data_IF_672375108081
#
_entry.id   IF_672375108081
#
_cell.length_a   1.000
_cell.length_b   1.000
_cell.length_c   1.000
_cell.angle_alpha   90.00
_cell.angle_beta   90.00
_cell.angle_gamma   90.00
#
_symmetry.space_group_name_H-M   'P 1'
#
loop_
_entity.id
_entity.type
_entity.pdbx_description
1 polymer ?
#
# COMPACT_ATOMS: atom_id res chain seq x y z
N UNK A 1 -22.02 -10.47 14.74
CA UNK A 1 -21.60 -11.32 15.87
C UNK A 1 -20.07 -11.95 15.35
N UNK A 2 -19.91 -12.99 14.40
CA UNK A 2 -19.00 -13.60 14.10
C UNK A 2 -18.68 -12.90 12.90
N UNK A 3 -19.17 -12.64 11.87
CA UNK A 3 -18.58 -11.67 11.09
C UNK A 3 -17.57 -11.03 11.46
N UNK A 4 -17.92 -9.66 12.61
CA UNK A 4 -17.22 -8.56 12.90
C UNK A 4 -15.89 -9.18 13.46
N UNK A 5 -16.13 -10.36 13.92
CA UNK A 5 -14.61 -10.73 14.48
C UNK A 5 -13.50 -11.13 13.14
N UNK A 6 -13.90 -11.48 11.91
CA UNK A 6 -13.28 -11.19 10.27
C UNK A 6 -12.35 -9.66 10.05
N UNK A 7 -13.12 -8.68 10.78
CA UNK A 7 -12.58 -7.27 10.25
C UNK A 7 -11.14 -7.40 10.80
N UNK A 8 -10.47 -8.35 11.89
CA UNK A 8 -9.26 -8.21 12.63
C UNK A 8 -8.33 -9.38 12.15
N UNK A 9 -8.61 -10.05 10.93
CA UNK A 9 -8.14 -10.90 10.39
C UNK A 9 -7.47 -10.42 8.88
N UNK A 10 -6.06 -10.46 8.24
CA UNK A 10 -6.23 -10.70 6.96
C UNK A 10 -6.69 -11.35 5.84
N UNK A 11 -7.00 -10.74 5.07
CA UNK A 11 -7.98 -11.25 3.88
C UNK A 11 -7.32 -12.48 3.29
N UNK A 12 -5.79 -12.45 3.18
CA UNK A 12 -5.33 -13.64 2.73
C UNK A 12 -5.59 -14.57 3.20
N UNK A 13 -5.58 -14.40 5.26
CA UNK A 13 -5.78 -16.03 5.47
C UNK A 13 -7.73 -16.27 5.28
N UNK A 14 -8.42 -15.06 5.86
CA UNK A 14 -9.95 -15.24 5.09
C UNK A 14 -9.80 -16.13 3.99
N UNK A 15 -9.91 -15.44 2.78
CA UNK A 15 -9.84 -16.09 1.52
C UNK A 15 -9.41 -17.79 1.54
N UNK A 16 -8.49 -18.26 2.67
CA UNK A 16 -7.61 -19.57 2.38
C UNK A 16 -8.28 -20.35 3.00
N UNK A 17 -8.81 -19.74 4.32
CA UNK A 17 -9.78 -20.30 5.28
C UNK A 17 -11.31 -21.01 4.89
N UNK A 18 -11.50 -20.09 4.08
CA UNK A 18 -12.96 -19.84 3.29
C UNK A 18 -13.10 -20.69 2.01
N UNK A 19 -11.88 -21.14 0.98
CA UNK A 19 -11.46 -21.56 -0.20
C UNK A 19 -12.77 -21.93 -0.85
N UNK A 20 -13.60 -22.76 -0.36
CA UNK A 20 -14.74 -23.43 -1.17
C UNK A 20 -15.94 -22.24 -0.81
N UNK A 21 -15.94 -21.63 0.23
CA UNK A 21 -17.08 -20.29 0.54
C UNK A 21 -16.50 -19.35 0.33
N UNK A 22 -15.68 -18.97 -0.52
CA UNK A 22 -15.60 -17.77 -1.24
C UNK A 22 -16.34 -16.62 -1.91
N UNK A 23 -17.03 -17.25 -2.40
CA UNK A 23 -18.90 -17.10 -3.15
C UNK A 23 -19.89 -16.11 -2.10
N UNK A 24 -20.16 -16.73 -0.97
CA UNK A 24 -20.47 -16.14 0.14
C UNK A 24 -19.76 -15.49 1.03
N UNK A 25 -18.61 -15.49 1.21
CA UNK A 25 -17.73 -14.30 1.84
C UNK A 25 -17.68 -13.23 0.43
N UNK A 26 -17.66 -13.37 -0.20
CA UNK A 26 -17.87 -11.98 -1.60
C UNK A 26 -19.32 -11.68 -1.62
N UNK A 27 -20.39 -12.15 -0.96
CA UNK A 27 -21.60 -11.95 -0.93
C UNK A 27 -21.65 -11.09 1.00
N UNK A 28 -21.13 -11.78 1.53
CA UNK A 28 -21.64 -11.27 2.94
C UNK A 28 -21.25 -10.37 3.85
N UNK A 29 -19.44 -10.01 3.11
CA UNK A 29 -18.31 -9.39 3.55
C UNK A 29 -18.09 -8.51 3.41
N UNK A 30 -18.21 -7.55 4.32
CA UNK A 30 -18.20 -5.41 3.73
C UNK A 30 -16.61 -5.03 3.63
N UNK A 31 -15.59 -5.78 4.58
CA UNK A 31 -14.50 -5.01 4.67
C UNK A 31 -13.23 -5.94 4.30
N UNK A 32 -12.25 -5.99 3.51
CA UNK A 32 -10.91 -6.45 3.44
C UNK A 32 -9.89 -5.80 3.93
N UNK A 33 -9.02 -6.43 4.69
CA UNK A 33 -7.73 -5.76 5.39
C UNK A 33 -6.56 -6.51 4.17
N UNK A 34 -6.00 -6.45 3.16
CA UNK A 34 -4.81 -6.94 3.10
C UNK A 34 -3.43 -6.98 3.03
N UNK A 35 -2.93 -7.48 3.98
CA UNK A 35 -1.30 -7.73 3.83
C UNK A 35 -0.08 -8.49 3.58
N UNK A 36 0.40 -7.98 2.38
CA UNK A 36 1.16 -8.77 1.92
C UNK A 36 2.63 -9.17 2.22
N UNK A 37 3.04 -8.57 3.51
CA UNK A 37 4.35 -8.63 3.74
C UNK A 37 4.72 -9.99 4.17
N UNK A 38 4.10 -10.99 3.87
CA UNK A 38 4.97 -12.60 4.18
C UNK A 38 4.25 -13.39 3.30
N UNK A 39 3.63 -12.88 2.28
CA UNK A 39 2.94 -14.07 0.92
C UNK A 39 3.74 -14.38 0.57
N UNK A 40 3.97 -16.04 -0.03
CA UNK A 40 4.60 -16.54 -1.07
C UNK A 40 4.36 -16.20 -2.42
N UNK A 41 4.70 -15.85 -3.54
CA UNK A 41 4.70 -15.77 -4.70
C UNK A 41 3.03 -16.55 -5.19
N UNK A 42 3.06 -17.78 -4.70
CA UNK A 42 2.05 -18.46 -5.55
C UNK A 42 1.10 -17.97 -4.61
N UNK A 43 0.83 -18.02 -3.67
CA UNK A 43 -0.51 -17.47 -2.62
C UNK A 43 -0.84 -15.61 -3.20
N UNK A 44 0.11 -15.10 -3.14
CA UNK A 44 -0.25 -13.63 -4.01
C UNK A 44 -0.68 -13.49 -5.14
N UNK A 45 -0.38 -14.67 -6.26
CA UNK A 45 -0.75 -14.68 -7.67
C UNK A 45 -2.31 -15.07 -7.68
N UNK A 46 -2.22 -16.02 -6.58
CA UNK A 46 -3.56 -16.94 -6.98
C UNK A 46 -5.03 -15.80 -6.04
N UNK A 47 -4.46 -14.92 -5.22
CA UNK A 47 -5.14 -14.08 -4.55
C UNK A 47 -5.77 -12.72 -5.53
N UNK A 48 -4.48 -12.40 -5.99
CA UNK A 48 -5.02 -10.96 -7.58
C UNK A 48 -5.57 -12.02 -8.09
N UNK A 49 -5.16 -12.86 -9.23
CA UNK A 49 -5.68 -13.16 -10.17
C UNK A 49 -7.67 -13.67 -10.00
N UNK A 50 -7.27 -14.28 -8.95
CA UNK A 50 -8.69 -15.21 -8.53
C UNK A 50 -9.52 -14.21 -7.80
N UNK A 51 -9.08 -13.64 -6.81
CA UNK A 51 -9.58 -13.11 -5.62
C UNK A 51 -10.10 -11.38 -6.06
N UNK A 52 -9.25 -10.92 -5.88
CA UNK A 52 -8.88 -9.44 -5.69
C UNK A 52 -9.62 -8.32 -6.46
N UNK A 53 -10.32 -8.80 -7.84
CA UNK A 53 -11.06 -7.99 -8.84
C UNK A 53 -12.68 -8.72 -8.53
N UNK A 54 -12.91 -9.02 -7.21
CA UNK A 54 -14.52 -8.91 -6.92
C UNK A 54 -14.57 -8.17 -5.56
N UNK A 55 -13.39 -7.93 -5.07
CA UNK A 55 -13.50 -7.47 -3.61
C UNK A 55 -13.03 -6.09 -3.81
N UNK A 56 -12.05 -5.68 -4.70
CA UNK A 56 -11.50 -4.52 -5.05
C UNK A 56 -12.48 -3.46 -3.71
N UNK A 57 -13.70 -2.93 -4.29
CA UNK A 57 -13.78 -1.93 -4.19
C UNK A 57 -14.53 -1.33 -2.38
N UNK A 58 -14.10 -3.19 -1.57
CA UNK A 58 -14.16 -3.36 0.03
C UNK A 58 -13.19 -3.29 0.45
N UNK A 59 -12.10 -2.96 -0.11
CA UNK A 59 -10.41 -3.14 0.43
C UNK A 59 -9.99 -1.78 1.21
N UNK A 60 -10.16 -1.90 2.31
CA UNK A 60 -10.54 -0.88 3.18
C UNK A 60 -8.61 -0.73 4.05
N UNK A 61 -7.81 -1.35 4.00
CA UNK A 61 -6.43 -1.73 3.78
C UNK A 61 -5.56 -2.46 3.12
N UNK A 62 -4.74 -2.12 2.19
CA UNK A 62 -3.86 -2.55 1.60
C UNK A 62 -2.69 -2.55 1.78
N UNK A 63 -1.59 -3.41 1.98
CA UNK A 63 -0.24 -3.52 2.35
C UNK A 63 0.78 -4.43 1.48
N UNK A 64 1.34 -3.32 0.55
CA UNK A 64 2.26 -3.74 -0.51
C UNK A 64 4.19 -4.03 -0.29
N UNK A 65 4.89 -5.40 -0.55
CA UNK A 65 6.32 -5.05 -0.41
C UNK A 65 6.43 -5.63 -1.34
N UNK A 66 8.02 -5.48 -1.67
CA UNK A 66 8.84 -5.78 -2.48
C UNK A 66 9.99 -5.94 -2.00
N UNK A 67 10.06 -6.95 -1.08
CA UNK A 67 11.51 -7.08 -0.59
C UNK A 67 12.71 -8.85 -1.21
N UNK A 68 13.36 -9.00 -0.08
CA UNK A 68 13.82 -10.26 -0.66
C UNK A 68 13.05 -11.19 -1.00
N UNK A 69 11.75 -11.60 -0.08
CA UNK A 69 11.35 -12.85 -0.47
C UNK A 69 9.81 -12.32 -1.05
N UNK A 70 9.53 -11.08 -1.41
CA UNK A 70 8.50 -10.84 -1.93
C UNK A 70 8.98 -10.03 -3.83
N UNK A 71 10.05 -10.06 -3.82
CA UNK A 71 10.60 -9.48 -5.28
C UNK A 71 9.65 -9.35 -6.20
N UNK A 72 9.78 -8.17 -6.99
CA UNK A 72 8.31 -7.92 -7.98
C UNK A 72 7.15 -8.03 -7.54
N UNK A 73 6.92 -8.17 -6.65
CA UNK A 73 4.93 -8.73 -5.96
C UNK A 73 4.57 -7.08 -6.48
N UNK A 74 4.79 -6.04 -6.17
CA UNK A 74 4.03 -4.68 -6.62
C UNK A 74 4.26 -4.84 -8.36
N UNK A 75 5.13 -5.40 -8.99
CA UNK A 75 5.03 -4.88 -10.20
C UNK A 75 3.92 -6.25 -10.79
N UNK A 76 4.24 -7.31 -10.37
CA UNK A 76 2.85 -8.92 -10.34
C UNK A 76 1.49 -7.82 -10.08
N UNK A 77 1.52 -7.00 -8.74
CA UNK A 77 0.15 -6.84 -8.40
C UNK A 77 -0.81 -5.56 -9.23
N UNK A 78 0.14 -4.65 -10.26
CA UNK A 78 -0.12 -4.08 -11.38
C UNK A 78 -0.66 -4.88 -12.66
N UNK A 79 -0.60 -5.93 -12.72
CA UNK A 79 -0.47 -6.92 -13.57
C UNK A 79 -2.54 -7.17 -13.61
N UNK A 80 -2.31 -7.58 -12.18
CA UNK A 80 -3.50 -8.44 -12.15
C UNK A 80 -4.54 -6.86 -11.66
N UNK A 81 -4.11 -5.78 -11.17
CA UNK A 81 -5.14 -4.40 -10.95
C UNK A 81 -4.56 -3.45 -11.35
N UNK A 82 -5.39 -3.27 -12.95
CA UNK A 82 -4.37 -2.01 -13.38
C UNK A 82 -4.57 -0.73 -12.83
N UNK A 83 -5.82 -0.22 -12.76
CA UNK A 83 -6.01 1.19 -11.51
C UNK A 83 -6.43 0.50 -10.25
N UNK A 84 -5.88 1.88 -9.72
CA UNK A 84 -6.43 1.95 -8.17
C UNK A 84 -8.03 2.38 -7.93
N UNK A 85 -8.40 2.86 -8.75
CA UNK A 85 -9.73 3.97 -9.09
C UNK A 85 -10.85 3.07 -8.50
N UNK A 86 -10.94 1.85 -8.56
CA UNK A 86 -11.48 0.47 -7.86
C UNK A 86 -11.41 0.47 -6.62
N UNK A 87 -10.34 0.77 -6.10
CA UNK A 87 -10.90 0.94 -4.22
C UNK A 87 -10.87 2.10 -3.68
N UNK A 88 -12.12 2.12 -3.87
CA UNK A 88 -13.26 3.46 -3.27
C UNK A 88 -13.09 3.54 -1.56
N UNK A 89 -13.18 2.23 -1.19
CA UNK A 89 -13.01 2.35 0.30
C UNK A 89 -11.67 2.50 0.95
N UNK A 90 -10.64 2.68 -0.02
CA UNK A 90 -8.88 2.00 0.93
C UNK A 90 -9.15 3.41 1.79
N UNK A 91 -8.75 3.34 2.97
CA UNK A 91 -8.64 4.00 4.03
C UNK A 91 -6.73 3.90 4.76
N UNK A 92 -6.17 2.77 4.41
CA UNK A 92 -4.93 2.73 4.62
C UNK A 92 -4.40 1.49 3.57
N UNK A 93 -3.30 2.71 3.58
CA UNK A 93 -2.06 1.92 2.50
C UNK A 93 -0.69 2.44 2.77
N UNK A 94 0.02 0.71 2.81
CA UNK A 94 1.30 1.02 2.79
C UNK A 94 1.64 0.38 2.09
N UNK A 95 3.22 0.90 1.70
CA UNK A 95 4.01 0.50 -0.03
C UNK A 95 5.71 0.44 0.76
N UNK A 96 6.24 -1.02 1.06
CA UNK A 96 7.56 -0.77 1.06
C UNK A 96 8.45 -1.67 0.57
N UNK A 97 9.91 -1.40 0.85
CA UNK A 97 11.34 -1.71 0.14
C UNK A 97 10.84 -1.94 -1.72
N UNK A 98 11.18 -0.94 -1.75
CA UNK A 98 11.71 -0.54 -3.46
C UNK A 98 13.17 -0.58 -3.58
N UNK A 99 13.35 -2.23 -4.04
CA UNK A 99 14.94 -1.72 -4.20
C UNK A 99 15.73 -1.46 -5.44
N UNK A 100 14.16 -0.97 -6.36
CA UNK A 100 14.84 0.17 -7.53
C UNK A 100 13.53 1.63 -7.57
N UNK A 101 13.99 2.78 -7.36
CA UNK A 101 13.13 3.67 -7.42
C UNK A 101 12.49 3.70 -8.72
N UNK A 102 13.43 3.19 -9.45
CA UNK A 102 12.29 2.90 -10.94
C UNK A 102 10.86 1.79 -11.18
N UNK A 103 11.17 0.99 -10.26
CA UNK A 103 9.82 -0.08 -9.83
C UNK A 103 8.90 0.96 -9.39
N UNK A 104 9.06 1.34 -8.09
CA UNK A 104 8.39 2.78 -7.25
C UNK A 104 7.49 3.24 -8.73
N UNK A 105 8.58 4.21 -9.19
CA UNK A 105 7.90 5.17 -10.58
C UNK A 105 7.05 4.04 -11.50
N UNK A 106 7.12 2.92 -12.18
CA UNK A 106 6.67 2.41 -12.53
C UNK A 106 5.10 1.85 -12.04
N UNK A 107 5.03 1.65 -10.93
CA UNK A 107 3.54 1.64 -9.51
C UNK A 107 3.44 2.72 -9.35
N UNK A 108 3.57 3.44 -9.19
CA UNK A 108 3.10 4.96 -9.05
C UNK A 108 1.89 5.53 -9.91
N UNK A 109 3.12 5.91 -11.35
CA UNK A 109 3.02 6.64 -12.59
C UNK A 109 1.72 5.62 -13.11
N UNK A 110 1.49 4.60 -12.80
CA UNK A 110 0.83 3.28 -13.79
C UNK A 110 -0.65 3.06 -12.58
N UNK A 111 -0.06 2.94 -11.67
CA UNK A 111 -1.80 2.47 -10.95
C UNK A 111 -2.61 3.78 -10.06
N UNK A 112 -1.49 5.13 -10.06
CA UNK A 112 -2.36 6.22 -9.80
C UNK A 112 -2.06 7.30 -11.38
N UNK A 113 -0.95 7.39 -12.12
CA UNK A 113 -0.76 8.68 -13.17
C UNK A 113 -1.60 7.84 -14.12
N UNK A 114 -2.23 7.09 -14.58
CA UNK A 114 -2.43 6.86 -15.52
C UNK A 114 -2.70 7.15 -17.60
N UNK A 115 -2.30 8.27 -17.04
CA UNK A 115 -2.31 9.13 -18.24
C UNK A 115 -0.90 10.10 -17.89
N UNK A 116 0.25 10.98 -18.85
CA UNK A 116 1.14 11.68 -18.57
C UNK A 116 0.89 12.74 -18.25
N UNK A 117 -0.68 12.99 -17.74
CA UNK A 117 -0.76 14.76 -17.88
C UNK A 117 -2.32 14.02 -16.10
N UNK A 118 -2.60 13.60 -15.38
CA UNK A 118 -3.57 13.61 -14.79
C UNK A 118 -3.11 13.65 -13.18
N UNK A 119 -3.47 15.04 -13.15
CA UNK A 119 -3.62 15.42 -11.58
C UNK A 119 -4.53 15.38 -10.97
N UNK A 120 -5.31 13.87 -11.11
CA UNK A 120 -6.93 13.68 -10.78
C UNK A 120 -6.47 12.18 -10.24
N UNK A 121 -5.87 11.75 -9.72
CA UNK A 121 -5.68 10.86 -8.79
C UNK A 121 -5.88 11.38 -7.57
N UNK A 122 -7.66 11.23 -7.08
CA UNK A 122 -7.85 11.53 -5.38
C UNK A 122 -7.88 9.92 -4.78
N UNK A 123 -6.99 10.47 -4.12
CA UNK A 123 -7.40 8.98 -3.13
C UNK A 123 -7.75 9.56 -1.72
N UNK A 124 -9.28 9.92 -1.63
CA UNK A 124 -9.86 11.02 -0.89
C UNK A 124 -10.11 10.60 0.64
N UNK A 125 -9.98 8.86 0.23
CA UNK A 125 -10.33 8.48 1.70
C UNK A 125 -9.33 7.93 2.31
N UNK A 126 -7.91 8.17 1.98
CA UNK A 126 -6.86 7.40 2.45
C UNK A 126 -6.82 8.62 3.78
N UNK A 127 -6.45 7.98 5.04
CA UNK A 127 -6.89 8.24 6.39
C UNK A 127 -4.85 8.07 7.18
N UNK A 128 -4.43 7.22 7.00
CA UNK A 128 -3.26 6.61 7.14
C UNK A 128 -2.43 6.14 5.96
N UNK A 129 -1.26 6.69 5.55
CA UNK A 129 -0.40 6.64 4.84
C UNK A 129 1.20 5.50 5.72
N UNK A 130 1.74 4.69 4.78
CA UNK A 130 3.01 4.21 5.35
C UNK A 130 3.79 4.09 4.22
N UNK A 131 5.13 5.08 4.49
CA UNK A 131 5.76 5.07 2.94
C UNK A 131 7.32 5.28 3.33
N UNK A 132 8.03 4.98 2.74
CA UNK A 132 9.81 4.24 2.63
C UNK A 132 10.39 5.53 1.87
N UNK A 133 10.98 6.38 2.63
CA UNK A 133 12.40 6.91 2.08
C UNK A 133 13.38 6.36 1.23
N UNK A 134 13.91 6.92 -0.36
CA UNK A 134 13.34 8.38 -0.84
C UNK A 134 12.05 8.35 -1.64
N UNK A 135 11.20 8.94 -1.48
CA UNK A 135 10.18 9.73 -2.16
C UNK A 135 10.01 10.25 -3.41
N UNK A 136 9.66 10.04 -4.19
CA UNK A 136 9.67 10.48 -5.69
C UNK A 136 8.92 12.44 -5.65
N UNK A 137 9.46 12.65 -6.95
CA UNK A 137 8.85 14.23 -7.43
C UNK A 137 7.28 14.28 -7.71
N UNK A 138 6.95 12.97 -8.36
CA UNK A 138 5.58 12.62 -8.75
C UNK A 138 4.72 12.27 -7.18
N UNK A 139 5.17 11.94 -6.78
CA UNK A 139 4.68 11.45 -5.50
C UNK A 139 3.86 13.16 -4.75
N UNK A 140 4.75 14.04 -4.63
CA UNK A 140 4.32 15.48 -4.47
C UNK A 140 2.64 15.58 -5.18
N UNK A 141 2.52 15.19 -6.43
CA UNK A 141 1.54 15.92 -6.95
C UNK A 141 -0.08 15.13 -6.21
N UNK A 142 0.15 13.67 -5.51
CA UNK A 142 -1.05 13.44 -4.82
C UNK A 142 -1.17 13.64 -3.46
N UNK A 143 0.50 14.33 -2.57
CA UNK A 143 0.03 14.44 -1.55
C UNK A 143 -1.35 15.66 -1.07
N UNK A 144 -1.07 16.73 -1.86
CA UNK A 144 -2.50 17.89 -1.54
C UNK A 144 -3.69 16.84 -1.62
N UNK A 145 -4.05 16.04 -2.33
CA UNK A 145 -5.20 15.56 -2.43
C UNK A 145 -5.17 14.29 -1.29
N UNK A 146 -4.56 13.97 -0.40
CA UNK A 146 -4.76 13.44 1.07
C UNK A 146 -5.35 14.06 2.26
N UNK A 147 -6.61 15.14 1.48
CA UNK A 147 -7.29 15.83 2.56
C UNK A 147 -7.84 15.19 4.06
N UNK A 148 -7.93 13.97 3.86
CA UNK A 148 -8.59 13.26 5.09
C UNK A 148 -7.32 12.36 5.97
N UNK A 149 -5.97 12.91 5.58
CA UNK A 149 -4.94 11.98 6.07
C UNK A 149 -4.53 12.72 7.76
N UNK A 150 -4.74 11.66 8.48
CA UNK A 150 -4.34 12.04 9.92
C UNK A 150 -3.06 10.92 10.58
N UNK A 151 -2.89 10.11 10.00
CA UNK A 151 -1.88 9.28 10.14
C UNK A 151 -0.42 9.06 9.14
N UNK A 152 0.38 9.53 9.29
CA UNK A 152 1.86 9.35 8.63
C UNK A 152 3.06 8.89 9.27
N UNK A 153 3.10 7.58 8.77
CA UNK A 153 4.39 7.13 8.84
C UNK A 153 5.58 6.84 7.94
N UNK A 154 6.45 7.12 8.50
CA UNK A 154 7.84 7.50 7.31
C UNK A 154 8.88 6.53 7.86
N UNK A 155 9.39 5.86 6.57
CA UNK A 155 10.84 4.76 7.47
C UNK A 155 11.99 5.41 6.52
N UNK A 156 12.56 5.83 7.28
CA UNK A 156 14.04 6.08 6.51
C UNK A 156 15.27 5.42 6.96
N UNK A 157 16.16 4.90 6.10
CA UNK A 157 17.38 4.08 6.56
C UNK A 157 18.48 5.13 6.37
N UNK A 158 18.53 6.20 6.09
CA UNK A 158 19.64 7.00 5.93
C UNK A 158 19.41 8.49 6.35
N UNK A 159 19.88 9.47 7.02
CA UNK A 159 19.89 10.87 7.03
C UNK A 159 19.78 11.68 6.00
N UNK A 160 20.08 10.86 4.58
CA UNK A 160 20.31 11.83 3.55
C UNK A 160 18.83 12.26 2.58
N UNK A 161 17.89 11.95 3.30
CA UNK A 161 16.95 12.78 2.84
C UNK A 161 15.28 13.55 3.51
N UNK A 162 16.59 14.09 4.41
CA UNK A 162 15.99 15.07 5.37
C UNK A 162 14.90 16.15 4.62
N UNK A 163 15.79 16.29 3.55
CA UNK A 163 15.02 17.56 2.46
C UNK A 163 13.36 17.45 2.31
N UNK A 164 13.26 15.25 1.64
CA UNK A 164 11.95 15.33 1.42
C UNK A 164 11.30 15.26 2.21
N UNK A 165 11.22 14.50 3.85
CA UNK A 165 10.84 14.58 5.02
C UNK A 165 10.19 16.12 5.10
N UNK A 166 11.39 17.03 5.16
CA UNK A 166 10.68 18.53 5.13
C UNK A 166 9.97 18.91 4.38
N UNK A 167 9.94 19.08 2.97
CA UNK A 167 8.72 19.15 1.69
C UNK A 167 7.54 18.41 2.10
N UNK A 168 7.30 17.30 2.76
CA UNK A 168 6.25 16.47 3.10
C UNK A 168 5.47 17.04 4.32
N UNK A 169 6.39 17.34 5.46
CA UNK A 169 5.58 17.56 6.24
C UNK A 169 4.95 19.24 6.01
N UNK A 170 5.64 20.24 4.95
CA UNK A 170 5.21 21.18 4.74
C UNK A 170 4.01 21.08 3.86
N UNK A 171 3.75 20.22 3.31
CA UNK A 171 2.22 19.42 2.18
C UNK A 171 1.74 18.90 2.97
N UNK A 172 1.90 18.29 3.43
CA UNK A 172 0.59 17.19 4.56
C UNK A 172 -0.18 17.99 5.41
N UNK A 173 -1.62 18.25 5.76
CA UNK A 173 -2.40 19.00 6.25
C UNK A 173 -2.66 18.59 7.65
N UNK A 174 -2.57 20.14 8.48
CA UNK A 174 -1.96 20.70 9.80
C UNK A 174 -2.59 19.66 11.11
N UNK A 175 -2.99 18.17 10.69
CA UNK A 175 -3.50 17.62 11.43
C UNK A 175 -3.13 15.90 11.73
N UNK A 176 -1.85 15.99 11.93
CA UNK A 176 -1.28 14.83 11.15
C UNK A 176 -0.87 13.95 12.60
N UNK A 177 -0.79 13.34 13.18
CA UNK A 177 -0.30 12.17 14.18
C UNK A 177 0.89 11.59 13.14
N UNK A 178 1.88 11.68 13.44
CA UNK A 178 3.39 11.70 12.73
C UNK A 178 4.22 10.69 13.51
N UNK A 179 5.00 9.75 12.93
CA UNK A 179 5.88 8.74 13.04
C UNK A 179 6.67 8.70 12.42
N UNK A 180 8.19 8.96 12.56
CA UNK A 180 9.37 8.56 11.96
C UNK A 180 10.06 7.21 12.50
N UNK A 181 10.55 6.65 11.95
CA UNK A 181 11.45 5.43 12.03
C UNK A 181 12.21 5.47 11.15
N UNK A 182 13.74 5.47 12.21
CA UNK A 182 15.39 5.74 11.50
C UNK A 182 16.12 4.42 11.76
N UNK A 183 16.05 3.76 10.94
CA UNK A 183 17.21 2.32 11.23
C UNK A 183 18.48 2.18 10.73
N UNK A 184 19.39 2.57 11.95
CA UNK A 184 20.47 2.45 11.59
C UNK A 184 21.16 1.06 11.72
N UNK A 185 21.77 0.96 9.98
CA UNK A 185 22.29 -0.13 9.32
C UNK A 185 23.87 0.19 10.45
N UNK A 186 23.71 -0.37 11.77
CA UNK A 186 25.43 -0.39 12.23
C UNK A 186 26.14 -1.77 11.02
N UNK A 187 26.73 -1.51 9.94
CA UNK A 187 27.34 -2.91 9.47
C UNK A 187 28.62 -3.37 10.46
N UNK A 188 28.17 -4.28 10.87
CA UNK A 188 28.96 -5.35 11.40
C UNK A 188 29.95 -5.84 10.16
N UNK A 189 31.27 -5.03 10.02
CA UNK A 189 32.08 -5.80 9.17
C UNK A 189 32.89 -6.87 9.81
N UNK A 190 32.67 -7.84 10.30
CA UNK A 190 33.47 -9.28 10.74
C UNK A 190 34.32 -9.49 9.69
N UNK A 191 35.34 -9.51 9.99
CA UNK A 191 36.67 -9.58 8.65
C UNK A 191 36.72 -10.85 8.65
#
# INVERSE_FOLDING_TARGET
MLLDLFDYFNGVDLLRIFYDFNSLLYKQYRSYRFNFNSISKHNFDIICSQHLSFITDRIISLSLFDNENTSGQINLFRFYIPSFSRFTQLRSLSIFHLHSYYTLMKVIDKCFFNSPISSNISLPNIQKLEIQLPINNQFWSIVSNLKRLYSLKIISYTDTYYSQLQILLDQVPNQLFFKIYHYHFSHHYSN
#
